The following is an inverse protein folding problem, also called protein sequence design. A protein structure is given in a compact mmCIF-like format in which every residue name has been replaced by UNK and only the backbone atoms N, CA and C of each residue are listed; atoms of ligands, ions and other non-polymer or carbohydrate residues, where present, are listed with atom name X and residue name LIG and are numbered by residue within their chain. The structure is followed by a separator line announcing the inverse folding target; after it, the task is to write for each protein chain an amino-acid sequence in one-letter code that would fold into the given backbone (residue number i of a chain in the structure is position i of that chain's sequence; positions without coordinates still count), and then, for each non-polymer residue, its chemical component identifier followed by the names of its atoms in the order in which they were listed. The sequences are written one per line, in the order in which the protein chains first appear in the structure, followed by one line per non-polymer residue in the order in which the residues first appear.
data_IF_276701444584
#
_entry.id   IF_276701444584
#
_cell.length_a   1.000
_cell.length_b   1.000
_cell.length_c   1.000
_cell.angle_alpha   90.00
_cell.angle_beta   90.00
_cell.angle_gamma   90.00
#
_symmetry.space_group_name_H-M   'P 1'
#
loop_
_entity.id
_entity.type
_entity.pdbx_description
1 polymer ?
#
# COMPACT_ATOMS: atom_id res chain seq x y z
N UNK A 1 29.26 -1.03 12.47
CA UNK A 1 28.43 -2.56 12.87
C UNK A 1 27.21 -1.89 13.57
N UNK A 2 27.56 -1.24 15.18
CA UNK A 2 26.13 -0.80 15.71
C UNK A 2 25.30 0.25 15.50
N UNK A 3 25.05 0.37 14.45
CA UNK A 3 24.39 1.49 13.61
C UNK A 3 23.64 0.94 12.94
N UNK A 4 23.81 -0.33 12.46
CA UNK A 4 22.43 -1.36 11.48
C UNK A 4 21.66 -1.91 12.28
N UNK A 5 22.44 -2.69 13.13
CA UNK A 5 21.81 -3.63 13.78
C UNK A 5 21.76 -2.69 15.20
N UNK A 6 20.37 -2.26 15.13
CA UNK A 6 19.64 -1.54 16.59
C UNK A 6 19.28 -2.70 17.40
N UNK A 7 19.35 -1.93 18.92
CA UNK A 7 18.84 -3.02 19.81
C UNK A 7 17.20 -3.64 19.41
N UNK A 8 16.38 -2.70 19.16
CA UNK A 8 14.81 -2.51 18.09
C UNK A 8 14.98 -3.74 17.66
N UNK A 9 15.59 -3.43 15.96
CA UNK A 9 15.60 -4.20 14.84
C UNK A 9 16.00 -5.72 15.01
N UNK A 10 17.03 -6.35 16.67
CA UNK A 10 17.37 -7.59 16.97
C UNK A 10 16.29 -8.19 17.53
N UNK A 11 15.68 -7.70 18.65
CA UNK A 11 14.35 -7.71 19.48
C UNK A 11 13.42 -8.44 18.37
N UNK A 12 12.92 -7.19 17.57
CA UNK A 12 12.12 -7.73 16.57
C UNK A 12 12.32 -8.88 15.23
N UNK A 13 13.21 -8.97 15.29
CA UNK A 13 13.98 -10.41 14.45
C UNK A 13 13.77 -11.65 15.07
N UNK A 14 13.99 -11.39 16.18
CA UNK A 14 14.50 -12.51 17.00
C UNK A 14 12.49 -13.23 17.66
N UNK A 15 11.74 -11.60 18.06
CA UNK A 15 10.41 -12.30 17.53
C UNK A 15 9.64 -12.59 16.78
N UNK A 16 10.11 -12.28 15.74
CA UNK A 16 9.44 -12.82 14.13
C UNK A 16 9.63 -14.04 14.05
N UNK A 17 11.13 -14.63 14.13
CA UNK A 17 11.38 -15.88 14.00
C UNK A 17 10.98 -16.80 15.10
N UNK A 18 11.23 -16.29 16.10
CA UNK A 18 10.63 -17.37 16.89
C UNK A 18 9.32 -18.15 16.63
N UNK A 19 8.40 -16.93 16.27
CA UNK A 19 7.05 -16.95 15.99
C UNK A 19 7.09 -18.36 14.79
N UNK A 20 7.83 -18.07 13.68
CA UNK A 20 8.20 -18.88 12.04
C UNK A 20 8.69 -20.22 13.12
N UNK A 21 9.64 -20.99 13.96
CA UNK A 21 9.88 -21.53 14.00
C UNK A 21 8.41 -22.40 15.19
N UNK A 22 7.88 -21.74 16.36
CA UNK A 22 6.79 -21.91 16.44
C UNK A 22 5.46 -22.75 16.17
N UNK A 23 5.44 -22.02 15.02
CA UNK A 23 4.24 -23.13 13.88
C UNK A 23 5.05 -23.52 12.72
N UNK A 24 6.64 -23.97 12.93
CA UNK A 24 6.70 -24.72 11.92
C UNK A 24 6.91 -25.98 12.59
N UNK A 25 7.41 -26.10 14.08
CA UNK A 25 7.41 -26.79 15.01
C UNK A 25 6.62 -27.72 15.38
N UNK A 26 4.95 -26.29 16.11
CA UNK A 26 4.29 -27.21 16.71
C UNK A 26 2.54 -26.60 15.65
N UNK A 27 2.67 -26.40 14.66
CA UNK A 27 1.76 -25.89 13.68
C UNK A 27 0.67 -26.66 14.02
N UNK A 28 0.67 -28.10 13.66
CA UNK A 28 -0.30 -28.62 13.97
C UNK A 28 -1.05 -29.15 15.29
N UNK A 29 -0.37 -28.79 16.09
CA UNK A 29 -1.04 -28.99 17.89
C UNK A 29 -1.31 -27.30 17.97
N UNK A 30 -1.30 -25.85 16.76
CA UNK A 30 -2.23 -24.99 16.87
C UNK A 30 -3.02 -24.95 16.59
N UNK A 31 -3.19 -25.60 15.35
CA UNK A 31 -4.30 -25.70 14.38
C UNK A 31 -5.46 -26.63 14.85
N UNK A 32 -4.87 -27.71 16.18
CA UNK A 32 -6.06 -28.22 17.09
C UNK A 32 -6.65 -27.29 18.06
N UNK A 33 -6.47 -26.19 18.09
CA UNK A 33 -6.44 -25.16 18.93
C UNK A 33 -7.76 -24.79 18.69
N UNK A 34 -7.77 -24.14 17.10
CA UNK A 34 -8.50 -23.54 16.05
C UNK A 34 -9.81 -23.40 17.05
N UNK A 35 -10.32 -24.78 17.70
CA UNK A 35 -11.92 -25.17 17.53
C UNK A 35 -12.28 -24.53 19.04
N UNK A 36 -11.20 -23.57 19.57
CA UNK A 36 -11.63 -22.73 20.62
C UNK A 36 -11.70 -21.55 20.39
N UNK A 37 -12.79 -20.73 20.13
CA UNK A 37 -12.59 -19.24 19.39
C UNK A 37 -12.04 -18.35 20.21
N UNK A 38 -11.96 -18.62 21.29
CA UNK A 38 -10.74 -17.41 22.50
C UNK A 38 -9.31 -17.83 22.14
N UNK A 39 -9.24 -19.24 22.11
CA UNK A 39 -7.71 -19.48 21.51
C UNK A 39 -7.30 -19.11 19.94
N UNK A 40 -8.39 -19.52 19.06
CA UNK A 40 -8.14 -18.84 17.77
C UNK A 40 -7.85 -17.71 17.51
N UNK A 41 -8.84 -16.88 18.43
CA UNK A 41 -8.56 -15.08 18.62
C UNK A 41 -7.35 -14.24 19.00
N UNK A 42 -6.70 -15.55 19.62
CA UNK A 42 -5.60 -15.48 20.76
C UNK A 42 -4.53 -15.05 19.95
N UNK A 43 -4.14 -16.82 18.73
CA UNK A 43 -3.54 -16.87 17.91
C UNK A 43 -3.23 -16.19 17.04
N UNK A 44 -4.81 -15.39 16.28
CA UNK A 44 -4.76 -15.21 15.00
C UNK A 44 -4.22 -13.11 15.62
N UNK A 45 -4.98 -12.38 16.41
CA UNK A 45 -3.74 -11.18 17.03
C UNK A 45 -2.45 -11.92 17.19
N UNK A 46 -2.08 -12.45 17.52
CA UNK A 46 -0.39 -13.02 17.83
C UNK A 46 0.52 -12.94 16.63
N UNK A 47 -0.51 -13.36 15.53
CA UNK A 47 0.50 -13.89 14.23
C UNK A 47 -0.02 -12.49 13.97
N UNK A 48 -1.36 -11.86 13.26
CA UNK A 48 -1.24 -10.48 13.21
C UNK A 48 -0.28 -9.53 13.76
N UNK A 49 -0.22 -9.42 14.84
CA UNK A 49 0.98 -8.43 15.34
C UNK A 49 2.04 -8.48 14.80
N UNK A 50 3.00 -10.08 14.67
CA UNK A 50 3.76 -10.75 14.31
C UNK A 50 4.28 -10.04 13.01
N UNK A 51 3.17 -10.19 12.13
CA UNK A 51 3.43 -9.49 10.25
C UNK A 51 3.46 -8.51 10.34
N UNK A 52 2.90 -7.84 11.06
CA UNK A 52 2.99 -6.01 11.27
C UNK A 52 4.12 -5.56 11.58
N UNK A 53 4.64 -6.26 12.67
CA UNK A 53 5.64 -5.91 13.21
C UNK A 53 7.11 -5.85 12.20
N UNK A 54 6.59 -7.33 11.45
CA UNK A 54 7.94 -7.71 10.57
C UNK A 54 7.73 -6.41 9.17
N UNK A 55 6.16 -5.79 8.35
CA UNK A 55 6.33 -4.85 8.02
C UNK A 55 6.97 -4.15 8.38
N UNK A 56 6.50 -2.79 9.38
CA UNK A 56 7.65 -2.06 9.86
C UNK A 56 8.58 -2.47 9.79
N UNK A 57 9.64 -3.90 9.93
CA UNK A 57 11.20 -3.95 9.77
C UNK A 57 11.01 -3.59 8.75
N UNK A 58 10.43 -4.58 7.45
CA UNK A 58 10.69 -4.20 5.98
C UNK A 58 10.91 -3.02 5.31
N UNK A 59 9.83 -2.03 5.70
CA UNK A 59 9.63 -0.63 5.40
C UNK A 59 10.60 0.43 6.04
N UNK A 60 11.49 -0.13 7.23
CA UNK A 60 12.22 0.67 7.62
C UNK A 60 13.80 0.10 7.17
N UNK A 61 13.74 -1.03 6.97
CA UNK A 61 15.32 -1.37 6.19
C UNK A 61 15.34 -0.79 4.67
N UNK A 62 13.89 -0.84 4.19
CA UNK A 62 14.01 -0.70 2.38
C UNK A 62 13.93 0.70 2.87
N UNK A 63 13.24 2.13 3.93
CA UNK A 63 13.88 3.50 3.60
C UNK A 63 15.04 3.83 4.00
N UNK A 64 15.90 2.80 4.81
CA UNK A 64 17.31 3.23 4.89
C UNK A 64 18.37 2.72 3.89
N UNK A 65 18.01 1.93 2.84
CA UNK A 65 18.79 1.44 1.64
C UNK A 65 18.06 2.58 0.98
N UNK A 66 17.06 2.92 0.61
CA UNK A 66 16.38 4.05 -0.17
C UNK A 66 17.75 5.11 -0.07
N UNK A 67 17.48 5.87 0.78
CA UNK A 67 17.93 6.43 1.36
C UNK A 67 19.64 6.72 1.02
N UNK A 68 20.29 5.53 1.23
CA UNK A 68 22.17 5.35 1.28
C UNK A 68 21.95 4.83 -0.47
N UNK A 69 20.83 4.56 -1.25
CA UNK A 69 20.99 4.16 -2.88
C UNK A 69 20.91 5.29 -3.31
N UNK A 70 20.50 6.37 -3.05
CA UNK A 70 19.74 7.49 -3.12
C UNK A 70 18.59 6.63 -5.11
N UNK A 71 18.28 7.79 -5.47
CA UNK A 71 17.52 7.34 -6.83
C UNK A 71 18.12 7.59 -7.80
N UNK A 72 17.98 6.07 -8.81
CA UNK A 72 16.24 5.95 -8.71
C UNK A 72 16.49 4.24 -7.61
N UNK A 73 16.85 4.16 -7.68
CA UNK A 73 16.99 2.67 -7.01
C UNK A 73 16.51 2.33 -5.48
N UNK A 74 16.63 3.69 -5.12
CA UNK A 74 15.69 3.92 -3.46
C UNK A 74 14.52 3.54 -3.65
N UNK A 75 13.80 4.11 -4.18
CA UNK A 75 12.72 4.39 -4.75
C UNK A 75 12.03 3.01 -5.11
N UNK A 76 12.78 2.09 -5.90
CA UNK A 76 12.41 0.72 -6.40
C UNK A 76 12.30 0.12 -5.83
N UNK A 77 13.38 -0.02 -4.64
CA UNK A 77 13.54 -0.77 -3.29
C UNK A 77 12.69 -0.74 -2.40
N UNK A 78 12.24 0.40 -1.93
CA UNK A 78 11.11 0.63 -1.00
C UNK A 78 10.14 0.05 -1.57
N UNK A 79 9.68 0.69 -2.73
CA UNK A 79 8.22 0.27 -3.45
C UNK A 79 8.11 -1.35 -3.73
N UNK A 80 9.25 -1.83 -4.43
CA UNK A 80 9.10 -2.93 -4.65
C UNK A 80 8.92 -4.26 -2.96
N UNK A 81 9.82 -3.59 -2.34
CA UNK A 81 9.59 -4.54 -0.94
C UNK A 81 8.14 -4.32 -0.22
N UNK A 82 7.55 -3.29 -0.43
CA UNK A 82 5.69 -3.29 -0.01
C UNK A 82 5.16 -3.70 -0.73
N UNK A 83 5.39 -3.60 -2.12
CA UNK A 83 4.40 -4.73 -2.96
C UNK A 83 4.69 -5.84 -3.02
N UNK A 84 5.96 -6.45 -2.73
CA UNK A 84 5.95 -8.28 -2.45
C UNK A 84 5.08 -8.60 -0.87
N UNK A 85 5.31 -7.53 -0.37
CA UNK A 85 4.11 -8.15 0.92
C UNK A 85 2.92 -8.29 0.73
N UNK A 86 2.58 -7.13 -0.17
CA UNK A 86 1.24 -7.38 -0.42
C UNK A 86 0.33 -8.56 -1.49
N UNK A 87 1.34 -8.97 -2.38
CA UNK A 87 1.60 -10.24 -3.70
C UNK A 87 1.67 -11.23 -2.53
N UNK A 88 2.37 -11.27 -1.53
CA UNK A 88 2.23 -12.64 -0.92
C UNK A 88 1.49 -12.74 0.13
N UNK A 89 0.77 -11.72 0.85
CA UNK A 89 -0.74 -11.83 1.27
C UNK A 89 -1.53 -12.38 0.98
N UNK A 90 -1.79 -11.71 -0.39
CA UNK A 90 -2.88 -12.14 -1.24
C UNK A 90 -2.89 -13.30 -2.18
N UNK A 91 -1.68 -13.63 -2.22
CA UNK A 91 -1.41 -15.06 -2.93
C UNK A 91 -1.71 -15.81 -1.94
N UNK A 92 -1.12 -15.82 -0.80
CA UNK A 92 -1.29 -16.61 0.43
C UNK A 92 -2.81 -17.13 0.97
N UNK A 93 -4.09 -16.06 0.70
CA UNK A 93 -4.95 -16.17 0.97
C UNK A 93 -6.00 -16.63 -0.60
N UNK A 94 -5.25 -16.17 -1.67
CA UNK A 94 -6.00 -17.20 -2.52
C UNK A 94 -5.64 -18.51 -2.98
N UNK A 95 -4.70 -18.81 -1.85
CA UNK A 95 -4.58 -20.34 -2.07
C UNK A 95 -4.42 -20.95 -0.56
N UNK A 96 -5.34 -20.34 0.29
CA UNK A 96 -5.70 -20.91 1.19
C UNK A 96 -7.15 -21.98 1.27
N UNK A 97 -8.04 -22.18 2.62
CA UNK A 97 -8.53 -23.28 2.11
C UNK A 97 -9.82 -23.30 1.81
N UNK A 98 -9.97 -21.59 1.88
CA UNK A 98 -11.63 -21.50 1.04
C UNK A 98 -10.88 -21.01 -0.37
N UNK A 99 -11.93 -21.17 -1.39
CA UNK A 99 -11.76 -20.88 -2.60
C UNK A 99 -12.16 -19.20 -3.14
N UNK A 100 -11.48 -18.24 -3.23
CA UNK A 100 -11.18 -16.84 -2.58
C UNK A 100 -10.91 -15.86 -4.06
N UNK A 101 -11.85 -16.21 -4.98
CA UNK A 101 -11.49 -15.48 -6.51
C UNK A 101 -11.31 -13.94 -6.12
N UNK A 102 -11.89 -13.35 -5.38
CA UNK A 102 -12.03 -11.77 -5.24
C UNK A 102 -11.01 -10.88 -4.74
N UNK A 103 -9.89 -12.09 -3.63
CA UNK A 103 -9.13 -11.55 -2.53
C UNK A 103 -8.47 -10.34 -3.42
N UNK A 104 -8.13 -10.63 -4.40
CA UNK A 104 -7.36 -9.49 -5.11
C UNK A 104 -7.74 -8.48 -5.24
N UNK A 105 -8.81 -8.29 -5.92
CA UNK A 105 -10.03 -6.96 -5.79
C UNK A 105 -10.06 -6.59 -4.97
N UNK A 106 -10.21 -7.28 -3.39
CA UNK A 106 -11.18 -7.02 -2.45
C UNK A 106 -9.84 -6.09 -1.57
N UNK A 107 -8.98 -6.85 -1.71
CA UNK A 107 -7.50 -6.08 -0.84
C UNK A 107 -7.20 -4.81 -1.65
N UNK A 108 -6.85 -4.39 -2.80
CA UNK A 108 -7.08 -3.85 -3.66
C UNK A 108 -7.85 -2.60 -3.28
N UNK A 109 -9.19 -2.75 -3.61
CA UNK A 109 -9.92 -2.03 -3.30
C UNK A 109 -10.17 -1.29 -1.76
N UNK A 110 -9.75 -1.93 -0.70
CA UNK A 110 -9.45 -1.34 0.71
C UNK A 110 -8.60 -0.62 0.62
N UNK A 111 -6.83 -0.85 -0.04
CA UNK A 111 -6.57 0.06 -0.32
C UNK A 111 -6.71 1.25 -0.30
N UNK A 112 -7.19 1.50 -1.24
CA UNK A 112 -7.93 2.65 -1.89
C UNK A 112 -8.46 3.32 -0.92
N UNK A 113 -9.53 2.44 -0.06
CA UNK A 113 -10.53 3.61 0.85
C UNK A 113 -9.71 3.85 1.83
N UNK A 114 -8.79 2.76 2.51
CA UNK A 114 -8.12 3.01 3.43
C UNK A 114 -6.46 4.54 3.63
N UNK A 115 -6.16 4.10 2.15
CA UNK A 115 -5.62 5.25 1.79
C UNK A 115 -5.79 6.78 1.44
N UNK A 116 -6.54 6.39 0.49
CA UNK A 116 -7.19 7.74 -0.47
C UNK A 116 -8.28 8.42 0.40
N UNK A 117 -9.16 7.91 1.50
CA UNK A 117 -9.80 8.21 2.30
C UNK A 117 -9.80 8.38 3.89
N UNK A 118 -9.21 6.64 4.40
CA UNK A 118 -9.12 7.47 5.56
C UNK A 118 -8.16 8.14 6.40
N UNK A 119 -6.24 7.72 5.29
CA UNK A 119 -5.44 8.19 6.11
C UNK A 119 -4.58 9.45 5.19
N UNK A 120 -5.28 9.67 4.01
CA UNK A 120 -5.46 11.25 3.27
C UNK A 120 -6.11 11.76 3.96
N UNK A 121 -7.11 11.59 4.64
CA UNK A 121 -8.49 12.49 5.29
C UNK A 121 -7.65 12.89 6.39
N UNK A 122 -7.09 11.62 7.19
CA UNK A 122 -6.38 12.46 8.26
C UNK A 122 -4.93 13.65 8.23
N UNK A 123 -4.70 13.14 7.07
CA UNK A 123 -3.58 14.06 6.88
C UNK A 123 -3.87 15.82 6.81
N UNK A 124 -4.90 15.35 5.84
CA UNK A 124 -5.45 16.84 5.44
C UNK A 124 -6.15 17.29 6.63
N UNK A 125 -6.88 16.68 7.71
CA UNK A 125 -7.29 17.37 8.81
C UNK A 125 -6.44 17.46 10.13
N UNK A 126 -5.64 16.76 10.34
CA UNK A 126 -4.82 17.31 11.47
C UNK A 126 -3.60 18.21 10.87
N UNK A 127 -3.04 17.85 9.72
CA UNK A 127 -2.36 18.99 8.86
C UNK A 127 -2.71 20.40 8.97
N UNK A 128 -4.15 20.61 8.52
CA UNK A 128 -4.65 21.75 8.27
C UNK A 128 -4.73 21.93 9.62
N UNK A 129 -5.55 21.58 10.57
CA UNK A 129 -6.06 21.36 11.84
C UNK A 129 -5.00 22.67 13.01
N UNK A 130 -3.46 21.75 12.53
CA UNK A 130 -2.24 22.50 13.03
C UNK A 130 -1.69 24.18 12.13
N UNK A 131 -1.75 23.90 10.84
CA UNK A 131 -1.14 25.33 10.25
C UNK A 131 -2.33 26.05 9.28
N UNK A 132 -3.46 25.59 9.42
CA UNK A 132 -4.61 26.05 8.25
C UNK A 132 -4.51 25.67 7.03
N UNK A 133 -4.74 26.24 6.09
CA UNK A 133 -4.40 25.74 4.69
C UNK A 133 -2.92 25.35 4.86
N UNK A 134 -2.93 23.94 3.75
CA UNK A 134 -1.64 23.44 3.25
C UNK A 134 -1.16 23.68 1.70
N UNK A 135 -0.44 24.49 1.61
CA UNK A 135 -0.05 24.21 0.01
C UNK A 135 0.68 22.90 -0.52
N UNK A 136 0.69 22.34 -1.30
CA UNK A 136 0.98 20.69 -2.15
C UNK A 136 0.80 21.43 -3.70
N UNK A 137 2.04 20.69 -4.07
CA UNK A 137 2.51 20.70 -5.92
C UNK A 137 1.37 20.09 -6.72
N UNK A 138 -0.06 21.31 -7.16
CA UNK A 138 -1.15 20.49 -7.92
C UNK A 138 -0.46 19.78 -8.87
N UNK A 139 0.32 19.78 -9.92
CA UNK A 139 0.58 19.32 -10.86
C UNK A 139 1.37 17.60 -10.50
N UNK A 140 2.06 17.55 -9.65
CA UNK A 140 2.51 16.40 -9.43
C UNK A 140 1.58 15.41 -8.90
N UNK A 141 0.67 16.21 -8.77
CA UNK A 141 -0.51 15.37 -7.34
C UNK A 141 -1.42 15.09 -8.40
N UNK A 142 -2.06 15.89 -9.63
CA UNK A 142 -3.06 15.24 -10.38
C UNK A 142 -2.46 14.36 -11.41
N UNK A 143 -0.92 14.60 -11.41
CA UNK A 143 -0.23 13.13 -12.25
C UNK A 143 -0.40 12.08 -11.44
N UNK A 144 -0.58 11.84 -9.90
CA UNK A 144 -1.38 10.61 -9.35
C UNK A 144 -2.32 10.65 -9.47
N UNK A 145 -3.32 11.44 -9.52
CA UNK A 145 -4.45 11.35 -9.58
C UNK A 145 -5.44 10.63 -11.07
N UNK A 146 -4.72 11.27 -12.00
CA UNK A 146 -4.66 10.79 -13.54
C UNK A 146 -4.07 8.92 -13.80
N UNK A 147 -2.92 8.90 -12.89
CA UNK A 147 -2.30 7.36 -12.67
C UNK A 147 -3.65 6.71 -12.23
N UNK A 148 -4.02 6.82 -10.78
CA UNK A 148 -4.89 6.31 -10.38
C UNK A 148 -6.20 5.77 -11.05
N UNK A 149 -6.80 6.76 -11.48
CA UNK A 149 -7.75 6.89 -12.44
C UNK A 149 -7.67 5.71 -13.56
N UNK A 150 -6.66 5.98 -14.20
CA UNK A 150 -6.29 5.11 -15.69
C UNK A 150 -6.51 3.63 -15.15
N UNK A 151 -4.81 3.47 -14.40
CA UNK A 151 -5.01 2.04 -13.60
C UNK A 151 -5.89 1.34 -12.98
N UNK A 152 -6.54 2.68 -11.89
CA UNK A 152 -7.38 1.43 -11.53
C UNK A 152 -9.10 1.53 -11.98
N UNK A 153 -9.25 2.40 -13.34
CA UNK A 153 -10.37 2.23 -14.33
C UNK A 153 -9.88 0.99 -14.93
N UNK A 154 -8.67 0.71 -15.89
CA UNK A 154 -8.85 -0.19 -16.15
C UNK A 154 -8.37 -1.83 -15.58
N UNK A 155 -8.36 -1.95 -14.52
CA UNK A 155 -7.60 -2.82 -13.74
C UNK A 155 -9.15 -3.23 -13.04
N UNK A 156 -10.20 -2.29 -12.64
CA UNK A 156 -11.05 -3.04 -11.24
C UNK A 156 -12.38 -2.70 -11.99
N UNK A 157 -12.75 -1.62 -12.87
CA UNK A 157 -13.82 -1.52 -13.39
C UNK A 157 -14.20 -2.04 -15.01
N UNK A 158 -12.99 -1.74 -15.88
CA UNK A 158 -13.40 -2.50 -17.08
C UNK A 158 -13.58 -3.75 -17.33
N UNK A 159 -13.53 -5.21 -16.08
CA UNK A 159 -13.75 -6.03 -16.50
C UNK A 159 -14.64 -6.70 -16.38
N UNK A 160 -15.71 -5.69 -15.49
CA UNK A 160 -17.37 -5.64 -15.86
C UNK A 160 -18.13 -5.40 -16.90
N UNK A 161 -17.50 -4.58 -17.81
CA UNK A 161 -17.49 -4.55 -19.30
C UNK A 161 -16.88 -4.99 -20.65
N UNK A 162 -16.25 -6.02 -20.45
CA UNK A 162 -15.40 -6.69 -21.04
C UNK A 162 -16.45 -8.20 -21.77
N UNK A 163 -16.44 -8.10 -23.55
CA UNK A 163 -17.50 -9.02 -23.42
C UNK A 163 -15.60 -10.89 -23.48
N UNK A 164 -15.93 -11.85 -23.27
CA UNK A 164 -15.42 -12.76 -22.80
C UNK A 164 -16.06 -13.81 -21.52
N UNK A 165 -15.31 -13.69 -20.27
CA UNK A 165 -15.45 -14.38 -19.74
C UNK A 165 -16.85 -14.35 -18.76
N UNK A 166 -17.55 -12.72 -18.69
CA UNK A 166 -18.22 -12.32 -17.78
C UNK A 166 -17.92 -11.71 -16.76
N UNK A 167 -18.50 -10.76 -15.37
CA UNK A 167 -18.68 -10.95 -14.12
C UNK A 167 -17.83 -10.88 -13.39
N UNK A 168 -16.49 -9.41 -14.06
CA UNK A 168 -15.67 -9.12 -13.71
C UNK A 168 -14.16 -9.53 -14.02
N UNK A 169 -13.88 -11.04 -15.02
CA UNK A 169 -13.07 -11.68 -14.77
C UNK A 169 -12.35 -11.23 -16.43
N UNK A 170 -11.17 -11.55 -16.34
CA UNK A 170 -10.11 -11.27 -17.79
C UNK A 170 -10.17 -12.32 -18.49
N UNK A 171 -10.25 -12.60 -19.87
CA UNK A 171 -9.37 -13.92 -20.33
C UNK A 171 -8.18 -13.66 -20.23
N UNK A 172 -7.06 -14.62 -20.38
CA UNK A 172 -6.26 -15.34 -20.23
C UNK A 172 -5.36 -14.04 -21.07
N UNK A 173 -5.34 -14.05 -22.49
CA UNK A 173 -5.26 -12.91 -23.38
C UNK A 173 -5.59 -11.22 -22.98
N UNK A 174 -6.64 -11.08 -22.24
CA UNK A 174 -6.79 -10.13 -21.75
C UNK A 174 -5.89 -9.91 -20.54
N UNK A 175 -6.37 -10.41 -19.80
CA UNK A 175 -5.00 -10.46 -18.27
C UNK A 175 -3.60 -10.34 -18.49
N UNK A 176 -3.16 -10.95 -19.74
CA UNK A 176 -1.63 -10.70 -20.14
C UNK A 176 -1.36 -9.85 -20.53
N UNK A 177 -2.32 -9.53 -21.43
CA UNK A 177 -1.79 -7.89 -22.35
C UNK A 177 -2.37 -7.05 -21.62
N UNK A 178 -3.10 -6.57 -20.48
CA UNK A 178 -3.31 -5.69 -19.70
C UNK A 178 -2.34 -5.26 -18.66
N UNK A 179 -1.89 -6.32 -18.13
CA UNK A 179 -0.78 -6.72 -16.79
C UNK A 179 0.89 -6.31 -17.58
N UNK A 180 0.70 -6.13 -18.67
CA UNK A 180 2.04 -5.90 -19.66
C UNK A 180 1.97 -4.32 -19.81
N UNK A 181 0.43 -3.74 -20.60
CA UNK A 181 0.38 -2.77 -20.69
C UNK A 181 0.61 -1.42 -19.33
N UNK A 182 0.01 -2.13 -18.23
CA UNK A 182 0.19 -1.71 -16.79
C UNK A 182 1.68 -1.75 -16.32
N UNK A 183 2.03 -2.44 -16.67
CA UNK A 183 3.59 -2.57 -15.92
C UNK A 183 4.26 -1.54 -16.76
N UNK A 184 4.20 -1.50 -17.80
CA UNK A 184 5.04 -0.44 -18.87
C UNK A 184 4.71 0.79 -18.84
N UNK A 185 3.50 0.94 -18.38
CA UNK A 185 3.11 2.86 -18.04
C UNK A 185 3.23 2.88 -16.57
N UNK A 186 3.26 2.05 -15.65
CA UNK A 186 3.75 2.68 -14.64
C UNK A 186 5.39 2.43 -14.60
N UNK A 187 5.97 2.08 -14.85
CA UNK A 187 7.71 1.79 -15.29
C UNK A 187 7.82 3.17 -15.69
N UNK A 188 7.31 3.89 -17.15
CA UNK A 188 7.01 5.05 -17.80
C UNK A 188 6.87 6.21 -16.49
N UNK A 189 5.70 6.13 -15.59
CA UNK A 189 5.51 6.89 -14.52
C UNK A 189 6.97 6.41 -13.68
N UNK A 190 7.40 6.11 -13.21
CA UNK A 190 8.60 5.83 -12.51
C UNK A 190 9.83 6.78 -13.25
N UNK A 191 9.94 6.67 -14.27
CA UNK A 191 10.87 6.53 -14.84
C UNK A 191 11.16 8.36 -15.48
N UNK A 192 10.01 8.87 -15.64
CA UNK A 192 9.63 10.41 -15.48
C UNK A 192 9.61 11.26 -14.35
N UNK A 193 8.84 9.98 -13.27
CA UNK A 193 9.11 10.47 -12.02
C UNK A 193 10.65 11.02 -11.13
N UNK A 194 11.51 9.98 -11.97
CA UNK A 194 12.87 10.00 -11.19
C UNK A 194 13.78 11.09 -11.78
N UNK A 195 13.57 11.40 -13.26
CA UNK A 195 14.63 11.67 -14.33
C UNK A 195 14.11 13.43 -14.46
N UNK A 196 13.10 13.83 -15.06
CA UNK A 196 12.62 15.30 -15.44
C UNK A 196 11.64 15.90 -14.66
N UNK A 197 11.21 14.85 -14.19
CA UNK A 197 10.14 15.81 -13.23
C UNK A 197 9.63 15.55 -11.78
N UNK A 198 11.48 15.54 -11.27
CA UNK A 198 10.98 15.35 -9.59
C UNK A 198 10.95 16.40 -9.07
N UNK A 199 11.25 18.05 -9.14
CA UNK A 199 10.23 18.72 -8.84
C UNK A 199 8.84 18.93 -8.74
N UNK A 200 8.21 18.31 -9.51
CA UNK A 200 6.37 18.11 -9.00
C UNK A 200 6.55 17.35 -7.54
N UNK A 201 6.94 16.58 -7.22
CA UNK A 201 7.20 15.86 -6.23
C UNK A 201 7.48 16.26 -4.85
N UNK A 202 8.24 17.46 -4.64
CA UNK A 202 8.68 17.80 -3.75
C UNK A 202 7.82 19.00 -2.93
N UNK A 203 7.89 18.93 -1.98
CA UNK A 203 7.32 20.31 -1.05
C UNK A 203 7.56 21.47 -1.61
N UNK A 204 6.45 22.61 -1.96
CA UNK A 204 6.74 23.69 -2.19
C UNK A 204 7.28 24.17 -1.15
N UNK A 205 8.15 25.47 -1.23
CA UNK A 205 8.29 26.57 0.17
C UNK A 205 7.05 27.50 0.37
N UNK A 206 6.93 27.33 1.35
CA UNK A 206 5.65 28.28 2.43
C UNK A 206 5.40 29.52 1.06
N UNK A 207 4.14 29.86 0.64
CA UNK A 207 3.80 31.30 -0.37
C UNK A 207 4.78 31.30 -1.59
N UNK A 208 5.35 29.87 -1.94
CA UNK A 208 6.56 30.30 -3.54
C UNK A 208 4.95 29.89 -4.53
N UNK A 209 3.75 29.47 -4.09
CA UNK A 209 2.91 29.08 -5.21
C UNK A 209 2.10 30.51 -5.16
N UNK A 210 2.88 31.56 -4.86
CA UNK A 210 2.15 32.83 -4.80
C UNK A 210 3.12 33.77 -6.17
N UNK A 211 4.62 32.95 -6.55
CA UNK A 211 5.40 33.87 -6.85
C UNK A 211 5.57 33.44 -8.28
N UNK A 212 5.73 34.42 -9.21
CA UNK A 212 6.02 34.05 -10.51
C UNK A 212 7.14 32.96 -11.34
N UNK A 213 6.76 32.14 -11.88
CA UNK A 213 7.64 31.40 -12.16
C UNK A 213 9.11 31.17 -12.28
N UNK A 214 9.24 32.59 -13.01
CA UNK A 214 10.58 33.79 -13.47
C UNK A 214 11.76 33.62 -12.18
N UNK A 215 11.06 33.68 -10.92
CA UNK A 215 11.95 34.16 -9.98
C UNK A 215 12.05 32.67 -9.10
N UNK A 216 11.54 31.74 -9.64
CA UNK A 216 11.93 30.61 -8.59
C UNK A 216 12.94 29.60 -8.80
N UNK A 217 13.68 29.87 -9.52
CA UNK A 217 15.24 29.32 -9.92
C UNK A 217 16.31 29.63 -9.46
N UNK A 218 16.16 30.60 -8.53
CA UNK A 218 17.41 31.30 -7.74
C UNK A 218 17.26 30.84 -6.55
N UNK A 219 16.12 30.10 -5.51
CA UNK A 219 16.27 29.60 -4.53
C UNK A 219 16.39 28.14 -4.68
N UNK A 220 16.97 26.91 -5.49
CA UNK A 220 16.91 26.50 -5.45
C UNK A 220 18.13 25.52 -5.62
N UNK A 221 19.17 26.04 -5.28
CA UNK A 221 20.66 25.76 -5.41
C UNK A 221 21.39 24.98 -3.90
N UNK A 222 20.38 25.12 -2.95
CA UNK A 222 21.20 24.59 -1.45
C UNK A 222 20.83 23.31 -0.97
N UNK A 223 20.51 22.40 -1.62
CA UNK A 223 20.62 20.95 -1.06
C UNK A 223 21.35 20.27 -2.04
N UNK A 224 22.55 20.21 -1.48
CA UNK A 224 23.86 19.44 -2.17
C UNK A 224 23.34 18.30 -1.19
N UNK A 225 22.83 16.97 -1.66
CA UNK A 225 22.77 15.47 -1.03
C UNK A 225 24.59 15.47 -0.97
N UNK A 226 24.88 15.53 0.29
CA UNK A 226 26.32 14.68 0.71
C UNK A 226 25.85 13.06 0.90
N UNK A 227 26.71 12.91 -0.61
CA UNK A 227 26.37 11.33 -0.66
C UNK A 227 27.74 10.75 0.30
N UNK A 228 27.23 10.41 1.46
CA UNK A 228 28.20 10.01 2.66
C UNK A 228 28.42 8.60 1.16
N UNK A 229 30.14 8.30 1.69
CA UNK A 229 30.78 7.27 0.87
C UNK A 229 30.11 5.73 1.55
N UNK A 230 29.28 5.10 0.52
CA UNK A 230 28.65 4.00 0.23
C UNK A 230 29.04 2.49 0.88
N UNK A 231 29.41 2.37 2.09
CA UNK A 231 30.21 0.76 2.23
C UNK A 231 29.50 -0.35 1.37
N UNK A 232 29.62 -0.87 0.53
CA UNK A 232 29.53 -1.91 0.01
C UNK A 232 28.58 -3.15 1.31
N UNK A 233 29.36 -3.19 2.30
CA UNK A 233 29.17 -3.95 3.22
C UNK A 233 27.76 -3.66 3.92
N UNK A 234 27.75 -2.24 4.47
CA UNK A 234 26.22 -1.72 4.93
C UNK A 234 25.23 -2.00 3.90
N UNK A 235 25.09 -1.55 2.49
CA UNK A 235 24.22 -1.96 1.56
C UNK A 235 24.10 -3.81 1.95
N UNK A 236 25.06 -4.37 2.22
CA UNK A 236 25.02 -6.05 1.62
C UNK A 236 24.13 -6.35 3.27
N UNK A 237 24.15 -5.65 4.46
CA UNK A 237 23.88 -5.88 5.55
C UNK A 237 22.18 -5.66 5.49
N UNK A 238 22.44 -4.67 5.40
CA UNK A 238 20.55 -3.87 5.17
C UNK A 238 19.85 -4.88 4.13
N UNK A 239 20.13 -5.09 3.30
CA UNK A 239 19.43 -6.46 2.25
C UNK A 239 18.87 -7.50 2.48
N UNK A 240 20.72 -8.31 3.65
CA UNK A 240 19.75 -9.16 4.09
C UNK A 240 19.02 -9.55 5.42
N UNK A 241 19.02 -7.98 6.00
CA UNK A 241 17.92 -8.14 7.02
C UNK A 241 16.48 -7.85 6.61
N UNK A 242 16.51 -6.82 5.23
CA UNK A 242 15.36 -6.69 4.58
C UNK A 242 14.48 -8.37 4.36
N UNK A 243 15.78 -8.92 4.21
CA UNK A 243 15.42 -10.43 3.45
C UNK A 243 14.99 -11.35 4.77
N UNK A 244 15.80 -11.31 5.40
CA UNK A 244 15.01 -11.84 7.21
C UNK A 244 14.05 -11.20 7.58
N UNK A 245 13.64 -10.40 7.60
CA UNK A 245 12.09 -9.64 7.25
C UNK A 245 11.18 -10.13 7.25
N UNK A 246 11.26 -10.05 5.66
CA UNK A 246 10.10 -10.56 4.39
C UNK A 246 9.94 -11.98 4.75
N UNK A 247 11.26 -12.85 4.74
CA UNK A 247 10.61 -14.40 4.56
C UNK A 247 9.69 -14.69 5.83
N UNK A 248 10.04 -14.36 6.93
CA UNK A 248 8.88 -14.67 8.23
C UNK A 248 7.56 -14.44 7.33
N UNK A 249 7.20 -13.54 7.04
CA UNK A 249 5.81 -12.98 6.26
C UNK A 249 5.62 -14.15 5.45
N UNK A 250 6.27 -14.43 4.23
CA UNK A 250 6.21 -15.64 3.51
C UNK A 250 5.59 -16.70 4.75
N UNK A 251 6.27 -17.06 5.52
CA UNK A 251 6.63 -18.37 6.37
C UNK A 251 4.99 -18.20 7.01
N UNK A 252 4.71 -17.25 7.57
CA UNK A 252 3.21 -17.00 7.98
C UNK A 252 2.01 -16.91 7.39
N UNK A 253 2.16 -16.09 6.66
CA UNK A 253 0.96 -15.87 5.43
C UNK A 253 -0.13 -16.96 5.58
N UNK A 254 0.51 -17.92 4.97
CA UNK A 254 -0.22 -19.23 5.07
C UNK A 254 -1.27 -20.08 6.02
N UNK A 255 -0.47 -19.36 7.55
CA UNK A 255 -1.10 -19.73 9.40
C UNK A 255 -2.39 -18.36 9.26
N UNK A 256 -1.70 -17.30 8.63
CA UNK A 256 -2.81 -15.88 8.72
C UNK A 256 -3.72 -16.23 7.68
N UNK A 257 -4.23 -16.88 6.62
CA UNK A 257 -4.91 -16.95 5.64
C UNK A 257 -5.79 -18.12 6.20
N UNK A 258 -5.70 -19.21 6.96
CA UNK A 258 -6.20 -20.70 7.04
C UNK A 258 -7.23 -19.84 8.99
N UNK A 259 -6.64 -18.72 9.65
CA UNK A 259 -7.18 -17.90 11.26
C UNK A 259 -8.21 -17.20 10.28
N UNK A 260 -7.59 -16.30 9.24
CA UNK A 260 -8.94 -15.46 8.63
C UNK A 260 -9.52 -16.04 7.58
N UNK A 261 -9.50 -16.93 7.11
CA UNK A 261 -10.60 -17.92 6.70
C UNK A 261 -11.43 -18.45 7.70
N UNK A 262 -10.55 -18.68 8.73
CA UNK A 262 -11.75 -19.53 9.80
C UNK A 262 -12.42 -18.82 10.58
N UNK A 263 -11.87 -17.68 10.95
CA UNK A 263 -12.57 -16.20 11.72
C UNK A 263 -13.93 -15.72 10.65
N UNK A 264 -13.34 -15.65 8.99
CA UNK A 264 -14.86 -15.46 8.56
C UNK A 264 -15.54 -16.18 8.72
N UNK A 265 -15.56 -17.56 8.46
CA UNK A 265 -16.62 -18.66 8.21
C UNK A 265 -17.12 -18.35 9.81
N UNK A 266 -16.60 -18.23 10.78
CA UNK A 266 -17.14 -19.38 12.10
C UNK A 266 -17.89 -17.95 12.82
N UNK A 267 -17.62 -16.58 12.76
CA UNK A 267 -18.55 -15.73 12.99
C UNK A 267 -19.04 -15.31 12.40
N UNK A 268 -19.57 -15.69 10.66
CA UNK A 268 -20.13 -15.64 9.28
C UNK A 268 -20.05 -13.79 9.39
N UNK A 269 -18.46 -13.46 8.81
CA UNK A 269 -18.23 -12.60 8.41
C UNK A 269 -18.01 -11.92 6.87
N UNK A 270 -18.35 -11.23 6.01
CA UNK A 270 -18.23 -10.32 5.09
C UNK A 270 -16.52 -10.92 4.57
N UNK A 271 -16.96 -11.67 3.55
CA UNK A 271 -15.15 -12.20 2.42
C UNK A 271 -14.63 -10.91 2.74
N UNK A 272 -14.94 -9.76 2.13
CA UNK A 272 -14.15 -8.32 1.83
C UNK A 272 -13.07 -8.37 2.94
N UNK A 273 -13.43 -8.63 4.54
CA UNK A 273 -12.55 -8.14 5.49
C UNK A 273 -11.20 -8.81 5.38
N UNK A 274 -11.00 -10.06 4.58
CA UNK A 274 -9.65 -10.31 4.11
C UNK A 274 -8.80 -9.26 3.46
N UNK A 275 -9.94 -8.91 2.88
CA UNK A 275 -9.12 -7.46 1.72
C UNK A 275 -8.69 -6.75 2.80
N UNK A 276 -9.43 -6.25 3.84
CA UNK A 276 -9.40 -5.45 4.42
C UNK A 276 -8.14 -5.57 5.36
N UNK A 277 -7.86 -6.13 5.81
CA UNK A 277 -6.48 -7.33 6.77
C UNK A 277 -5.39 -6.90 5.88
N UNK A 278 -5.44 -7.74 4.68
CA UNK A 278 -4.11 -7.45 4.20
C UNK A 278 -3.54 -5.86 3.83
N UNK A 279 -4.82 -4.68 3.66
CA UNK A 279 -4.72 -3.66 3.54
C UNK A 279 -4.00 -2.84 4.89
N UNK A 280 -4.82 -3.14 6.08
CA UNK A 280 -4.09 -2.88 7.43
C UNK A 280 -2.78 -3.06 7.53
N UNK A 281 -2.56 -4.61 7.13
CA UNK A 281 -0.84 -5.28 7.75
C UNK A 281 -0.30 -4.62 6.95
N UNK A 282 -0.43 -4.15 5.31
CA UNK A 282 0.62 -3.84 4.65
C UNK A 282 0.92 -2.44 4.40
N UNK A 283 -0.18 -1.66 4.34
CA UNK A 283 -0.01 -0.21 4.97
C UNK A 283 -0.05 0.74 6.42
N UNK A 284 -0.33 -0.09 7.31
CA UNK A 284 -0.10 0.81 8.34
C UNK A 284 1.22 1.47 8.76
N UNK A 285 2.80 0.90 7.89
CA UNK A 285 3.73 1.69 8.28
C UNK A 285 3.81 3.28 7.72
N UNK A 286 3.14 2.47 6.33
CA UNK A 286 3.39 4.17 5.41
C UNK A 286 2.52 5.35 6.12
N UNK A 287 1.23 4.93 6.29
CA UNK A 287 0.03 5.05 7.17
C UNK A 287 0.58 6.45 7.99
N UNK A 288 1.14 5.47 8.65
CA UNK A 288 1.67 6.32 10.16
C UNK A 288 3.16 7.46 9.74
N UNK A 289 3.44 7.05 8.82
CA UNK A 289 4.30 7.99 8.39
C UNK A 289 4.04 9.20 7.68
N UNK A 290 2.88 8.85 6.51
CA UNK A 290 1.92 10.26 5.91
C UNK A 290 1.40 10.59 7.11
N UNK A 291 0.69 10.49 8.11
CA UNK A 291 0.05 11.29 9.19
C UNK A 291 1.33 12.02 10.14
N UNK A 292 2.28 11.61 10.33
CA UNK A 292 3.54 12.24 10.65
C UNK A 292 4.16 13.43 9.76
N UNK A 293 4.41 13.11 8.72
CA UNK A 293 4.65 13.81 7.90
C UNK A 293 3.70 15.32 7.93
N UNK A 294 2.45 15.18 7.38
CA UNK A 294 1.36 16.27 7.79
C UNK A 294 1.42 16.99 8.83
N UNK A 295 1.57 16.13 10.05
CA UNK A 295 1.61 16.85 11.48
C UNK A 295 3.14 17.65 11.45
N UNK A 296 3.91 17.24 10.54
CA UNK A 296 5.36 18.38 10.46
C UNK A 296 5.48 19.05 9.61
N UNK A 297 4.06 19.27 8.78
CA UNK A 297 3.89 20.72 7.42
C UNK A 297 4.76 19.67 6.45
N UNK A 298 4.87 18.80 6.32
CA UNK A 298 5.58 18.10 4.71
C UNK A 298 3.95 17.25 4.22
N UNK A 299 3.34 18.20 3.42
CA UNK A 299 2.08 17.77 3.33
C UNK A 299 2.37 17.14 2.03
N UNK A 300 3.05 17.45 1.36
CA UNK A 300 3.26 17.11 0.15
C UNK A 300 3.86 15.49 -0.10
N UNK A 301 4.89 15.82 0.90
CA UNK A 301 5.29 14.05 1.24
C UNK A 301 4.19 12.96 1.78
N UNK A 302 3.20 13.47 2.70
CA UNK A 302 2.11 12.99 2.95
C UNK A 302 1.21 12.43 1.42
N UNK A 303 1.26 12.99 0.63
CA UNK A 303 0.35 13.07 -1.03
C UNK A 303 1.41 11.84 -1.46
N UNK A 304 2.53 12.38 -1.31
CA UNK A 304 3.18 11.00 -2.60
C UNK A 304 3.41 10.16 -1.16
N UNK A 305 3.00 9.77 -0.27
CA UNK A 305 3.23 8.54 0.21
C UNK A 305 2.06 7.84 -0.21
N UNK A 306 0.77 8.88 0.14
CA UNK A 306 -0.66 8.20 -0.13
C UNK A 306 -1.04 7.93 -1.35
N UNK A 307 -0.86 8.67 -2.68
CA UNK A 307 -0.97 8.14 -3.50
C UNK A 307 -0.11 7.60 -4.54
N UNK A 308 1.08 7.49 -3.82
CA UNK A 308 2.04 7.04 -4.83
C UNK A 308 1.70 5.43 -4.22
N UNK A 309 1.81 4.95 -2.75
CA UNK A 309 1.10 3.30 -2.63
C UNK A 309 0.16 3.34 -3.09
N UNK A 310 -0.58 3.86 -3.86
CA UNK A 310 -1.79 3.30 -4.26
C UNK A 310 -1.68 3.00 -5.95
N UNK A 311 -0.95 3.96 -6.72
CA UNK A 311 -0.32 3.64 -7.75
C UNK A 311 0.41 2.72 -8.25
N UNK A 312 1.40 2.16 -7.08
CA UNK A 312 2.07 1.20 -6.85
C UNK A 312 0.93 0.11 -6.86
N UNK A 313 0.73 -0.27 -5.70
CA UNK A 313 -0.48 -1.35 -5.66
C UNK A 313 -1.45 -1.87 -6.75
N UNK A 314 -1.90 -0.50 -7.78
CA UNK A 314 -2.62 -1.32 -9.31
C UNK A 314 -1.22 -1.13 -9.94
N UNK A 315 -0.24 -0.52 -10.15
CA UNK A 315 0.81 -0.75 -11.05
C UNK A 315 1.40 -2.20 -11.31
N UNK A 316 1.42 -2.60 -9.96
CA UNK A 316 2.43 -3.87 -9.86
C UNK A 316 1.45 -4.97 -9.18
N UNK A 317 0.78 -5.14 -8.23
CA UNK A 317 0.26 -5.92 -7.32
C UNK A 317 -0.82 -6.33 -8.41
N UNK A 318 -1.89 -5.51 -8.86
CA UNK A 318 -2.70 -6.16 -10.26
C UNK A 318 -1.97 -7.41 -11.21
N UNK A 319 -1.31 -6.38 -11.57
CA UNK A 319 -0.30 -7.25 -13.18
C UNK A 319 0.05 -8.96 -12.36
N UNK A 320 0.40 -8.85 -10.94
CA UNK A 320 1.29 -10.16 -10.15
C UNK A 320 0.16 -11.32 -9.80
N UNK A 321 -0.76 -10.51 -9.57
CA UNK A 321 -2.07 -11.31 -8.95
C UNK A 321 -2.94 -12.02 -10.18
N UNK A 322 -2.83 -10.98 -10.82
CA UNK A 322 -3.63 -11.72 -12.30
C UNK A 322 -2.45 -12.94 -13.22
N UNK A 323 -1.02 -12.73 -13.14
CA UNK A 323 -0.03 -13.34 -13.68
C UNK A 323 -0.23 -14.99 -12.93
N UNK A 324 0.10 -14.44 -11.74
CA UNK A 324 0.00 -15.55 -10.77
C UNK A 324 -1.05 -16.49 -10.59
N UNK A 325 -2.34 -15.95 -11.22
CA UNK A 325 -3.45 -16.64 -11.12
C UNK A 325 -3.58 -17.35 -12.38
N UNK A 326 -3.25 -16.89 -13.63
CA UNK A 326 -3.08 -17.71 -14.83
C UNK A 326 -2.11 -18.56 -14.84
N UNK A 327 -1.04 -18.39 -14.11
CA UNK A 327 0.31 -19.76 -14.12
C UNK A 327 -0.31 -20.31 -13.34
N UNK A 328 -1.36 -20.66 -12.13
CA UNK A 328 -2.18 -21.63 -11.09
C UNK A 328 -3.09 -21.99 -11.63
N UNK A 329 -3.42 -21.61 -12.81
CA UNK A 329 -4.85 -22.08 -13.30
C UNK A 329 -5.86 -21.48 -12.23
N UNK A 330 -6.05 -20.54 -11.25
CA UNK A 330 -6.92 -20.01 -10.60
C UNK A 330 -7.88 -18.75 -10.89
N UNK A 331 -9.27 -19.31 -10.92
CA UNK A 331 -9.85 -17.65 -11.43
C UNK A 331 -9.16 -16.58 -10.08
N UNK A 332 -9.39 -15.61 -11.10
CA UNK A 332 -9.28 -14.04 -10.22
C UNK A 332 -10.13 -12.95 -10.95
N UNK A 333 -10.80 -12.77 -9.81
CA UNK A 333 -12.26 -11.52 -10.44
C UNK A 333 -11.61 -10.11 -9.82
N UNK A 334 -11.41 -9.28 -10.69
CA UNK A 334 -11.04 -7.60 -10.77
C UNK A 334 -12.31 -7.04 -10.44
N UNK A 335 -13.76 -7.31 -11.50
CA UNK A 335 -14.29 -6.11 -11.46
C UNK A 335 -14.88 -5.66 -10.34
N UNK A 336 -15.18 -4.66 -10.01
CA UNK A 336 -15.63 -4.01 -8.75
C UNK A 336 -16.96 -4.48 -8.82
N UNK A 337 -17.93 -4.71 -7.73
CA UNK A 337 -19.86 -4.63 -7.44
C UNK A 337 -20.14 -3.51 -8.15
N UNK A 338 -21.57 -2.89 -7.93
CA UNK A 338 -22.39 -2.11 -8.46
C UNK A 338 -21.83 -0.82 -6.73
N UNK A 339 -21.50 -1.42 -5.87
CA UNK A 339 -21.42 -0.39 -4.65
C UNK A 339 -20.46 0.00 -4.50
N UNK A 340 -19.00 -0.86 -4.69
CA UNK A 340 -17.52 -0.91 -4.73
C UNK A 340 -17.52 0.27 -6.18
N UNK A 341 -17.68 -0.29 -7.49
CA UNK A 341 -18.02 1.02 -8.24
C UNK A 341 -18.36 2.31 -7.55
N UNK A 342 -19.68 2.93 -7.35
CA UNK A 342 -19.73 3.76 -6.68
C UNK A 342 -18.71 4.56 -5.52
N UNK A 343 -18.44 4.06 -4.52
CA UNK A 343 -17.41 4.15 -3.85
C UNK A 343 -16.19 4.29 -3.94
N UNK A 344 -15.51 3.63 -5.30
CA UNK A 344 -14.16 4.28 -6.03
C UNK A 344 -15.09 5.21 -6.73
N UNK A 345 -15.91 5.96 -7.66
CA UNK A 345 -16.18 6.85 -8.42
C UNK A 345 -16.27 7.92 -7.40
N UNK A 346 -16.90 8.12 -6.70
CA UNK A 346 -16.79 9.31 -5.42
C UNK A 346 -15.77 9.38 -4.81
N UNK A 347 -15.08 8.44 -4.32
CA UNK A 347 -13.54 9.22 -4.02
C UNK A 347 -12.34 9.36 -5.27
N UNK A 348 -12.49 9.09 -6.33
CA UNK A 348 -11.80 9.61 -7.19
C UNK A 348 -12.22 11.18 -7.78
N UNK A 349 -13.51 11.31 -7.65
CA UNK A 349 -14.22 12.77 -7.70
C UNK A 349 -13.93 13.59 -6.63
N UNK A 350 -14.45 13.27 -5.62
CA UNK A 350 -13.72 13.88 -4.47
C UNK A 350 -12.41 14.35 -4.02
N UNK A 351 -11.36 13.32 -4.30
CA UNK A 351 -10.11 13.47 -4.37
C UNK A 351 -9.19 14.41 -5.41
N UNK A 352 -9.86 14.61 -6.79
CA UNK A 352 -9.79 15.40 -7.64
C UNK A 352 -10.24 16.64 -7.25
N UNK A 353 -11.48 16.70 -6.51
CA UNK A 353 -11.78 18.13 -6.85
C UNK A 353 -11.00 18.69 -5.01
N UNK A 354 -10.64 17.72 -4.33
CA UNK A 354 -9.82 17.63 -2.85
C UNK A 354 -8.31 19.05 -3.32
N UNK A 355 -7.88 18.20 -4.58
CA UNK A 355 -6.68 18.65 -4.97
C UNK A 355 -6.44 19.32 -6.31
N UNK A 356 -7.37 20.21 -6.88
CA UNK A 356 -7.99 21.14 -8.15
C UNK A 356 -7.47 22.44 -7.69
N UNK A 357 -6.83 23.04 -6.60
CA UNK A 357 -6.53 24.51 -6.27
C UNK A 357 -5.26 24.14 -5.64
N UNK A 358 -4.01 24.94 -4.89
CA UNK A 358 -3.05 24.83 -4.65
C UNK A 358 -3.06 24.88 -3.10
N UNK A 359 -4.53 24.73 -2.90
CA UNK A 359 -4.33 24.73 -1.16
C UNK A 359 -5.30 23.72 -0.81
N UNK A 360 -5.47 22.88 0.74
CA UNK A 360 -6.70 22.05 1.05
C UNK A 360 -6.81 22.69 2.28
N UNK A 361 -8.24 22.86 2.74
CA UNK A 361 -8.55 22.93 4.04
C UNK A 361 -9.06 22.08 4.92
N UNK A 362 -8.79 21.73 6.27
CA UNK A 362 -9.67 20.65 7.06
C UNK A 362 -10.76 20.16 6.95
N UNK A 363 -11.45 20.95 6.60
CA UNK A 363 -12.83 20.30 6.02
C UNK A 363 -13.03 18.82 5.20
N UNK A 364 -11.92 19.31 4.03
CA UNK A 364 -11.73 18.29 2.71
C UNK A 364 -11.74 17.17 3.59
N UNK A 365 -10.47 17.45 4.52
CA UNK A 365 -10.42 15.84 5.36
C UNK A 365 -11.60 14.87 5.72
N UNK A 366 -12.51 15.78 6.36
CA UNK A 366 -13.45 15.56 7.21
C UNK A 366 -14.46 14.72 5.73
N UNK A 367 -14.30 15.32 4.89
CA UNK A 367 -15.38 14.88 3.74
C UNK A 367 -14.66 13.37 3.47
N UNK A 368 -13.60 12.97 3.23
CA UNK A 368 -12.86 11.69 3.28
C UNK A 368 -13.49 10.62 4.25
N UNK A 369 -12.63 11.10 5.63
CA UNK A 369 -12.78 10.23 6.91
C UNK A 369 -14.46 9.78 6.42
N UNK A 370 -15.55 11.09 6.26
CA UNK A 370 -17.12 10.65 6.15
C UNK A 370 -17.31 9.27 5.13
N UNK A 371 -16.47 9.67 3.79
CA UNK A 371 -16.71 8.55 2.97
C UNK A 371 -15.71 7.16 3.63
N UNK A 372 -14.69 7.02 4.09
CA UNK A 372 -14.28 6.09 4.91
C UNK A 372 -15.41 5.10 5.39
N UNK A 373 -15.84 6.17 6.43
CA UNK A 373 -17.33 5.80 7.82
C UNK A 373 -18.53 5.27 6.42
N UNK A 374 -18.38 4.90 5.70
CA UNK A 374 -19.79 4.54 4.59
C UNK A 374 -18.85 3.44 4.07
N UNK A 375 -17.67 3.51 3.51
CA UNK A 375 -17.50 2.23 3.22
C UNK A 375 -17.08 1.08 4.66
N UNK A 376 -16.64 1.46 5.92
CA UNK A 376 -16.52 0.60 6.58
C UNK A 376 -18.08 0.38 7.01
N UNK A 377 -19.43 1.26 7.10
CA UNK A 377 -21.04 0.65 7.40
C UNK A 377 -21.51 -0.68 6.44
N UNK A 378 -20.92 0.03 4.94
CA UNK A 378 -21.10 -1.17 3.71
C UNK A 378 -20.52 -2.04 3.63
N UNK A 379 -19.61 -2.61 4.77
CA UNK A 379 -18.70 -3.68 4.74
C UNK A 379 -19.86 -4.81 5.31
N UNK A 380 -20.27 -4.35 6.47
CA UNK A 380 -21.54 -5.24 7.55
C UNK A 380 -22.64 -5.11 7.07
N UNK A 381 -23.22 -4.08 6.25
CA UNK A 381 -24.85 -3.86 6.00
C UNK A 381 -24.59 -3.56 4.59
N UNK A 382 -24.57 -4.05 3.33
CA UNK A 382 -24.20 -4.26 1.92
C UNK A 382 -25.25 -3.76 1.39
#
# INVERSE_FOLDING_TARGET
MNNILTKNSIIRLILIWLMVFLFMFFGKSIEGLYGNNILAIGIFILVLFTIIGAAFGVVKEADELAHKLGEPYGTLILTLSIVSIEVILIVAMMFGPEDNPTIGKDSIFSVMMIIMNLVLGLCILFGGLKYGEQEYNSQGTITYLSMIIMLGGISMMLPNFMEGKGNGEFTSIQAGSISGLVILLYGFFLAFQMKGYKHLYIQPAAGSMEIPFSQRNQSQNTAEEHHASISKKEILLRTLLLLAMILPIVLLSHNLATLVDYGIKELNLPPLLGGVLIAIIVFTPESMTAVKAAINNEFQRAINLCHGAFVSTVGLTVPAVLIIGLIANKTVLFGLTATETILFVITLILSMLSFSGRKTVPFVGIMHLVLFAVFVILIFIP
#
